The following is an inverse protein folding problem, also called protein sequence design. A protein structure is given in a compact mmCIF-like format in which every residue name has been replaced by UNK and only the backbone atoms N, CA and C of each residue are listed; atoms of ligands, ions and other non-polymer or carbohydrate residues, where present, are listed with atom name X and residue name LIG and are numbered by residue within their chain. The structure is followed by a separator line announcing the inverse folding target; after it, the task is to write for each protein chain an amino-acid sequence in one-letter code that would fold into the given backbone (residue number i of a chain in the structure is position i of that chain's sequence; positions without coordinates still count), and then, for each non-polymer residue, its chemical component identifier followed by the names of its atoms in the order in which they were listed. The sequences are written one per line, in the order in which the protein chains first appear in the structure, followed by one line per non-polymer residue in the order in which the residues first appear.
data_IF_744844911473
#
_entry.id   IF_744844911473
#
_cell.length_a   1.000
_cell.length_b   1.000
_cell.length_c   1.000
_cell.angle_alpha   90.00
_cell.angle_beta   90.00
_cell.angle_gamma   90.00
#
_symmetry.space_group_name_H-M   'P 1'
#
loop_
_entity.id
_entity.type
_entity.pdbx_description
1 polymer ?
#
# COMPACT_ATOMS: atom_id res chain seq x y z
N UNK A 1 -5.84 -10.29 -31.67
CA UNK A 1 -5.69 -11.65 -30.51
C UNK A 1 -5.71 -10.87 -29.53
N UNK A 2 -6.55 -10.37 -29.01
CA UNK A 2 -5.96 -9.45 -27.23
C UNK A 2 -5.72 -10.81 -26.27
N UNK A 3 -4.50 -10.60 -25.61
CA UNK A 3 -4.21 -11.59 -24.34
C UNK A 3 -5.19 -10.76 -23.06
N UNK A 4 -5.71 -11.04 -22.48
CA UNK A 4 -5.88 -10.61 -20.95
C UNK A 4 -4.66 -10.58 -20.01
N UNK A 5 -4.22 -9.70 -20.33
CA UNK A 5 -3.27 -9.61 -19.01
C UNK A 5 -4.10 -9.30 -17.83
N UNK A 6 -3.70 -10.84 -17.04
CA UNK A 6 -4.11 -11.07 -15.91
C UNK A 6 -3.64 -9.58 -14.78
N UNK A 7 -4.32 -8.82 -14.23
CA UNK A 7 -4.14 -7.76 -13.55
C UNK A 7 -4.32 -8.26 -11.92
N UNK A 8 -3.25 -8.41 -11.52
CA UNK A 8 -2.89 -8.09 -9.69
C UNK A 8 -4.66 -7.40 -9.37
N UNK A 9 -5.42 -7.77 -8.25
CA UNK A 9 -6.02 -6.68 -7.73
C UNK A 9 -4.91 -5.70 -6.82
N UNK A 10 -4.50 -4.48 -6.92
CA UNK A 10 -4.14 -4.25 -5.92
C UNK A 10 -4.86 -3.25 -4.81
N UNK A 11 -4.19 -4.37 -3.64
CA UNK A 11 -5.01 -4.02 -2.44
C UNK A 11 -5.03 -2.50 -1.39
N UNK A 12 -5.73 -1.69 -1.57
CA UNK A 12 -5.73 -0.60 -0.74
C UNK A 12 -5.67 -0.99 0.73
N UNK A 13 -4.98 -0.94 1.50
CA UNK A 13 -4.85 -0.67 2.96
C UNK A 13 -4.65 1.06 3.44
N UNK A 14 -5.79 1.02 4.23
CA UNK A 14 -5.68 2.21 5.21
C UNK A 14 -4.71 2.80 5.77
N UNK A 15 -3.18 1.62 5.67
CA UNK A 15 -2.28 1.83 6.52
C UNK A 15 -1.02 1.65 5.32
N UNK A 16 -0.09 2.35 6.10
CA UNK A 16 1.15 2.62 4.89
C UNK A 16 1.71 1.23 4.36
N UNK A 17 1.04 0.96 3.49
CA UNK A 17 1.05 -0.34 2.87
C UNK A 17 2.58 -0.35 1.99
N UNK A 18 3.70 -1.11 2.62
CA UNK A 18 4.70 -1.82 2.39
C UNK A 18 4.31 -2.78 1.30
N UNK A 19 4.35 -2.61 0.00
CA UNK A 19 4.29 -3.37 -1.05
C UNK A 19 5.31 -4.09 -0.96
N UNK A 20 5.28 -5.31 -0.55
CA UNK A 20 5.88 -6.57 -0.83
C UNK A 20 6.27 -6.83 -2.26
N UNK A 21 6.42 -6.41 -3.19
CA UNK A 21 5.99 -6.94 -4.37
C UNK A 21 7.12 -7.92 -4.49
N UNK A 22 6.22 -9.35 -4.86
CA UNK A 22 7.13 -10.52 -5.13
C UNK A 22 7.97 -10.19 -6.63
N UNK A 23 9.28 -10.60 -6.32
CA UNK A 23 10.06 -11.11 -7.67
C UNK A 23 9.50 -12.65 -7.74
N UNK A 24 8.88 -12.77 -8.98
CA UNK A 24 8.44 -14.12 -9.20
C UNK A 24 9.53 -14.79 -9.89
N UNK A 25 10.07 -15.63 -9.69
CA UNK A 25 11.35 -16.38 -10.05
C UNK A 25 10.69 -17.30 -11.09
N UNK A 26 9.66 -17.45 -10.93
CA UNK A 26 8.74 -18.46 -12.25
C UNK A 26 9.49 -18.05 -13.40
N UNK A 27 10.48 -18.85 -13.91
CA UNK A 27 9.90 -18.88 -15.40
C UNK A 27 9.31 -19.76 -15.80
N UNK A 28 8.50 -19.19 -17.29
CA UNK A 28 8.28 -19.62 -18.23
C UNK A 28 8.48 -20.16 -18.45
N UNK A 29 8.89 -21.99 -18.41
CA UNK A 29 9.24 -22.73 -19.31
C UNK A 29 7.81 -22.32 -20.70
N UNK A 30 8.12 -22.23 -21.53
CA UNK A 30 7.42 -22.40 -22.82
C UNK A 30 7.44 -23.82 -23.17
N UNK A 31 6.41 -24.31 -22.66
CA UNK A 31 6.01 -25.92 -22.83
C UNK A 31 5.06 -26.14 -23.63
N UNK A 32 5.16 -26.98 -25.11
CA UNK A 32 4.20 -26.52 -26.18
C UNK A 32 2.89 -28.24 -25.64
N UNK A 33 1.82 -27.17 -25.54
CA UNK A 33 0.66 -28.28 -25.04
C UNK A 33 -0.44 -27.23 -24.94
N UNK A 34 -1.65 -27.17 -25.52
CA UNK A 34 -2.89 -26.33 -25.14
C UNK A 34 -3.55 -27.20 -23.52
N UNK A 35 -3.01 -28.31 -22.86
CA UNK A 35 -3.63 -28.97 -22.19
C UNK A 35 -2.90 -28.63 -20.18
N UNK A 36 -1.64 -27.66 -20.88
CA UNK A 36 -0.77 -27.35 -19.34
C UNK A 36 -1.41 -26.03 -19.08
N UNK A 37 -1.73 -24.81 -19.68
CA UNK A 37 -2.92 -23.66 -19.84
C UNK A 37 -3.90 -23.27 -18.56
N UNK A 38 -4.37 -24.80 -18.10
CA UNK A 38 -5.59 -24.99 -16.98
C UNK A 38 -5.21 -25.55 -16.05
N UNK A 39 -4.09 -26.09 -15.91
CA UNK A 39 -3.55 -26.65 -14.52
C UNK A 39 -3.67 -26.04 -13.48
N UNK A 40 -3.88 -26.30 -12.10
CA UNK A 40 -3.29 -25.39 -11.21
C UNK A 40 -1.85 -25.06 -10.98
N UNK A 41 -1.93 -24.23 -11.16
CA UNK A 41 -0.65 -23.51 -10.31
C UNK A 41 -0.09 -22.80 -8.80
N UNK A 42 0.84 -23.05 -9.00
CA UNK A 42 1.45 -22.38 -7.21
C UNK A 42 3.01 -21.95 -7.85
N UNK A 43 2.69 -20.36 -7.62
CA UNK A 43 3.81 -19.48 -7.81
C UNK A 43 4.82 -18.95 -6.28
N UNK A 44 5.60 -19.03 -6.05
CA UNK A 44 6.37 -18.58 -4.90
C UNK A 44 6.99 -17.24 -4.94
N UNK A 45 6.82 -16.08 -4.19
CA UNK A 45 6.52 -15.10 -4.52
C UNK A 45 8.33 -14.68 -3.19
N UNK A 46 8.81 -13.90 -3.39
CA UNK A 46 10.13 -13.37 -2.99
C UNK A 46 10.26 -11.95 -2.57
N UNK A 47 9.94 -11.22 -1.91
CA UNK A 47 10.14 -9.60 -1.56
C UNK A 47 11.36 -9.54 -0.51
N UNK A 48 12.12 -8.09 -0.87
CA UNK A 48 12.81 -7.49 -0.03
C UNK A 48 12.41 -6.33 -0.49
N UNK A 49 12.87 -5.46 1.16
CA UNK A 49 12.63 -3.92 0.67
C UNK A 49 13.43 -3.14 1.99
N UNK A 50 13.52 -1.95 2.06
CA UNK A 50 14.36 -0.70 2.68
C UNK A 50 13.93 0.71 2.85
N UNK A 51 13.54 0.80 4.11
CA UNK A 51 12.93 2.20 4.31
C UNK A 51 14.23 2.59 5.46
N UNK A 52 13.95 4.06 5.94
CA UNK A 52 14.67 4.24 7.27
C UNK A 52 14.25 3.88 8.56
N UNK A 53 12.85 3.96 8.66
CA UNK A 53 12.32 3.70 10.09
C UNK A 53 12.04 2.26 10.12
N UNK A 54 11.78 1.38 9.27
CA UNK A 54 11.84 -0.25 9.50
C UNK A 54 12.42 -1.28 9.32
N UNK A 55 13.68 -0.51 8.35
CA UNK A 55 14.84 -0.95 7.85
C UNK A 55 14.54 -1.97 6.76
N UNK A 56 15.32 -3.12 6.99
CA UNK A 56 15.28 -4.23 5.91
C UNK A 56 14.09 -4.73 6.11
N UNK A 57 13.46 -5.34 5.03
CA UNK A 57 11.95 -5.99 5.00
C UNK A 57 12.17 -7.24 4.41
N UNK A 58 11.82 -8.41 4.88
CA UNK A 58 11.92 -9.39 3.88
C UNK A 58 11.14 -10.29 4.27
N UNK A 59 10.41 -10.82 2.73
CA UNK A 59 9.27 -11.56 2.61
C UNK A 59 9.04 -12.90 1.67
N UNK A 60 8.31 -13.71 2.30
CA UNK A 60 7.94 -14.74 1.11
C UNK A 60 6.41 -15.38 1.29
N UNK A 61 6.33 -15.72 0.31
CA UNK A 61 4.65 -15.81 -0.31
C UNK A 61 4.35 -16.69 -0.94
N UNK A 62 3.61 -17.85 -1.20
CA UNK A 62 2.61 -18.25 -2.56
C UNK A 62 1.64 -17.43 -3.40
N UNK A 63 1.49 -17.54 -4.54
CA UNK A 63 -0.14 -17.49 -4.83
C UNK A 63 -0.12 -18.82 -5.56
N UNK A 64 -1.08 -19.39 -4.88
CA UNK A 64 -2.38 -20.63 -5.72
C UNK A 64 -3.18 -20.58 -6.84
N UNK A 65 -3.47 -20.56 -7.86
CA UNK A 65 -4.10 -20.26 -8.63
C UNK A 65 -4.78 -21.72 -9.52
N UNK A 66 -5.97 -21.59 -9.72
CA UNK A 66 -6.60 -22.75 -9.83
C UNK A 66 -7.84 -21.97 -11.13
N UNK A 67 -8.38 -22.83 -12.44
CA UNK A 67 -9.08 -22.41 -13.19
C UNK A 67 -10.28 -23.18 -13.38
N UNK A 68 -11.13 -22.56 -13.88
CA UNK A 68 -12.50 -23.59 -14.10
C UNK A 68 -11.94 -24.26 -15.21
N UNK A 69 -13.25 -25.16 -15.46
CA UNK A 69 -13.38 -25.72 -17.20
C UNK A 69 -12.97 -24.83 -18.55
N UNK A 70 -11.40 -24.39 -18.70
CA UNK A 70 -11.35 -23.59 -20.03
C UNK A 70 -11.67 -22.12 -19.77
N UNK A 71 -11.91 -22.16 -18.49
CA UNK A 71 -12.34 -20.29 -18.49
C UNK A 71 -11.61 -19.59 -17.68
N UNK A 72 -11.60 -17.81 -18.59
CA UNK A 72 -10.55 -17.06 -17.32
C UNK A 72 -11.41 -16.13 -17.10
N UNK A 73 -11.35 -15.15 -16.33
CA UNK A 73 -10.22 -15.53 -15.02
C UNK A 73 -10.31 -16.68 -14.21
N UNK A 74 -9.51 -17.27 -13.46
CA UNK A 74 -9.46 -17.80 -13.14
C UNK A 74 -10.59 -18.18 -11.74
N UNK A 75 -11.19 -19.63 -11.77
CA UNK A 75 -11.96 -19.36 -10.63
C UNK A 75 -11.57 -19.47 -9.52
N UNK A 76 -10.34 -19.54 -8.88
CA UNK A 76 -9.67 -19.86 -7.16
C UNK A 76 -8.53 -19.27 -7.74
N UNK A 77 -8.05 -17.94 -6.92
CA UNK A 77 -6.62 -17.80 -6.93
C UNK A 77 -6.59 -17.32 -4.89
N UNK A 78 -5.92 -18.17 -4.34
CA UNK A 78 -4.85 -18.01 -3.13
C UNK A 78 -3.88 -17.25 -2.70
N UNK A 79 -3.61 -16.07 -2.10
CA UNK A 79 -2.06 -15.49 -2.13
C UNK A 79 -2.18 -16.07 -0.48
N UNK A 80 -0.85 -15.99 -0.13
CA UNK A 80 -0.47 -15.89 1.11
C UNK A 80 0.54 -15.54 1.79
N UNK A 81 0.96 -14.24 2.04
CA UNK A 81 2.77 -13.78 2.30
C UNK A 81 2.75 -13.44 4.15
N UNK A 82 4.25 -13.31 4.03
CA UNK A 82 4.82 -12.91 5.49
C UNK A 82 6.30 -12.49 5.49
N UNK A 83 6.19 -11.46 5.70
CA UNK A 83 7.28 -10.45 5.97
C UNK A 83 7.91 -10.28 7.68
N UNK A 84 9.07 -9.93 7.47
CA UNK A 84 9.65 -9.27 8.56
C UNK A 84 10.44 -8.30 9.00
N UNK A 85 10.32 -7.60 9.32
CA UNK A 85 11.52 -5.97 9.67
C UNK A 85 12.36 -5.76 10.55
N UNK A 86 13.06 -6.07 9.85
CA UNK A 86 14.45 -5.77 10.92
C UNK A 86 14.67 -4.37 11.86
N UNK A 87 14.15 -3.11 11.57
CA UNK A 87 14.41 -2.14 12.36
C UNK A 87 13.36 -2.34 13.45
N UNK A 88 11.94 -2.47 13.06
CA UNK A 88 10.48 -2.58 13.56
C UNK A 88 10.75 -3.44 14.52
N UNK A 89 11.60 -4.35 14.28
CA UNK A 89 11.41 -5.97 15.07
C UNK A 89 9.70 -6.69 15.30
N UNK A 90 9.07 -6.56 14.22
CA UNK A 90 7.98 -6.83 14.21
C UNK A 90 7.93 -7.76 12.59
N UNK A 91 6.52 -8.27 12.08
CA UNK A 91 5.85 -8.75 11.19
C UNK A 91 4.79 -8.70 10.58
N UNK A 92 4.54 -9.26 9.27
CA UNK A 92 3.12 -8.45 8.19
C UNK A 92 2.80 -10.57 7.87
N UNK A 93 1.76 -10.87 8.20
CA UNK A 93 0.87 -11.59 7.35
C UNK A 93 -0.14 -11.53 6.75
N UNK A 94 -0.11 -11.87 5.36
CA UNK A 94 -1.04 -10.97 4.67
C UNK A 94 -1.99 -12.46 4.02
N UNK A 95 -3.02 -13.10 4.29
CA UNK A 95 -3.56 -13.79 3.17
C UNK A 95 -4.92 -13.36 2.71
N UNK A 96 -5.04 -13.49 1.22
CA UNK A 96 -6.54 -13.26 0.74
C UNK A 96 -6.59 -14.32 -0.26
N UNK A 97 -8.09 -14.57 -0.62
CA UNK A 97 -8.77 -15.33 -1.13
C UNK A 97 -9.49 -15.15 -2.37
N UNK A 98 -9.57 -15.03 -3.36
CA UNK A 98 -10.53 -14.64 -4.62
C UNK A 98 -11.13 -16.19 -5.08
N UNK A 99 -12.66 -15.99 -4.68
CA UNK A 99 -13.47 -16.80 -5.18
C UNK A 99 -14.33 -16.78 -6.52
N UNK A 100 -14.34 -16.94 -7.66
CA UNK A 100 -15.25 -16.72 -8.78
C UNK A 100 -16.05 -18.07 -9.31
N UNK A 101 -17.68 -17.73 -9.27
CA UNK A 101 -18.21 -18.69 -9.54
C UNK A 101 -18.46 -18.60 -11.23
N UNK A 102 -19.09 -19.87 -11.88
CA UNK A 102 -19.44 -19.71 -12.94
C UNK A 102 -20.54 -18.63 -13.32
N UNK A 103 -20.40 -17.97 -14.53
CA UNK A 103 -21.77 -17.35 -14.81
C UNK A 103 -21.56 -15.95 -14.35
N UNK A 104 -22.50 -15.66 -13.46
CA UNK A 104 -21.83 -14.17 -12.14
C UNK A 104 -20.07 -13.53 -12.50
N UNK A 105 -20.39 -12.00 -13.08
CA UNK A 105 -19.17 -11.45 -13.12
C UNK A 105 -18.95 -11.42 -11.54
N UNK A 106 -18.97 -11.17 -10.94
CA UNK A 106 -18.87 -11.57 -9.04
C UNK A 106 -17.77 -12.11 -8.83
N UNK A 107 -16.62 -11.78 -7.50
CA UNK A 107 -15.53 -12.01 -6.87
C UNK A 107 -15.98 -11.89 -5.50
N UNK A 108 -16.15 -13.04 -4.72
CA UNK A 108 -16.50 -13.20 -3.17
C UNK A 108 -14.69 -13.07 -2.91
N UNK A 109 -14.18 -12.72 -2.02
CA UNK A 109 -13.14 -11.98 -1.77
C UNK A 109 -13.13 -12.65 0.16
N UNK A 110 -11.61 -12.92 0.19
CA UNK A 110 -11.24 -13.08 1.76
C UNK A 110 -10.50 -12.52 1.87
N UNK A 111 -9.74 -11.41 3.14
CA UNK A 111 -8.73 -11.05 3.34
C UNK A 111 -8.46 -11.16 5.10
N UNK A 112 -7.45 -11.85 5.33
CA UNK A 112 -6.51 -11.50 6.58
C UNK A 112 -5.61 -11.07 6.88
N UNK A 113 -5.55 -9.28 7.26
CA UNK A 113 -4.21 -9.10 7.48
C UNK A 113 -3.64 -8.79 9.05
N UNK A 114 -2.39 -9.58 9.47
CA UNK A 114 -2.03 -9.51 10.63
C UNK A 114 -0.50 -8.98 10.88
N UNK A 115 -0.63 -7.50 11.63
CA UNK A 115 0.43 -7.09 11.06
C UNK A 115 1.42 -6.20 12.38
N UNK A 116 2.63 -5.66 12.79
CA UNK A 116 2.78 -5.00 13.45
C UNK A 116 3.84 -3.63 12.65
N UNK A 117 3.18 -3.40 11.65
CA UNK A 117 3.88 -2.29 10.99
C UNK A 117 3.02 -1.49 10.64
N UNK A 118 1.56 -1.63 10.83
CA UNK A 118 0.64 -0.85 10.10
C UNK A 118 0.35 0.76 11.04
N UNK A 119 0.89 0.45 12.12
CA UNK A 119 1.14 1.55 13.03
C UNK A 119 2.56 1.69 13.93
N UNK A 120 3.75 2.22 13.37
CA UNK A 120 5.10 1.62 14.42
C UNK A 120 5.48 3.26 14.96
N UNK A 121 5.46 4.46 14.56
CA UNK A 121 5.82 5.86 14.75
C UNK A 121 4.46 6.49 15.48
N UNK A 122 4.46 7.96 16.29
CA UNK A 122 3.35 8.64 17.09
C UNK A 122 3.82 10.01 17.41
N UNK A 123 3.51 10.85 16.86
CA UNK A 123 4.48 12.04 16.87
C UNK A 123 3.81 13.34 17.51
N UNK A 124 2.21 12.74 17.74
CA UNK A 124 1.02 13.48 18.49
C UNK A 124 0.29 13.97 17.33
N UNK A 125 -0.75 14.71 17.58
CA UNK A 125 -1.84 15.19 17.07
C UNK A 125 -1.23 16.47 16.21
N UNK A 126 -1.69 16.30 15.08
CA UNK A 126 -0.98 17.75 14.46
C UNK A 126 -0.03 18.19 12.99
N UNK A 127 0.17 19.14 12.75
CA UNK A 127 0.60 19.18 11.37
C UNK A 127 2.45 19.68 11.71
N UNK A 128 2.31 20.04 12.92
CA UNK A 128 3.33 20.92 12.94
C UNK A 128 3.86 20.27 14.61
N UNK A 129 3.43 18.83 14.60
CA UNK A 129 4.26 18.34 16.21
C UNK A 129 5.48 18.16 15.99
N UNK A 130 6.23 18.00 17.29
CA UNK A 130 7.14 17.99 17.65
C UNK A 130 7.70 17.25 17.13
N UNK A 131 9.09 16.96 16.26
CA UNK A 131 9.93 15.57 15.79
C UNK A 131 11.24 16.00 16.61
N UNK A 132 12.01 16.55 17.59
CA UNK A 132 12.83 17.13 17.74
C UNK A 132 13.75 16.04 19.35
N UNK A 133 12.85 15.06 19.75
CA UNK A 133 13.05 13.68 20.57
C UNK A 133 14.04 12.74 19.50
N UNK A 134 14.51 12.07 20.62
CA UNK A 134 15.00 10.98 20.10
C UNK A 134 13.76 9.88 19.23
N UNK A 135 14.20 9.13 18.60
CA UNK A 135 13.30 8.34 18.03
C UNK A 135 12.40 7.12 18.75
N UNK A 136 13.01 7.06 19.73
CA UNK A 136 12.92 5.96 20.83
C UNK A 136 11.39 6.29 21.33
N UNK A 137 11.49 7.95 21.67
CA UNK A 137 9.88 8.13 22.46
C UNK A 137 8.80 8.42 21.27
N UNK A 138 8.78 8.21 20.04
CA UNK A 138 7.64 8.31 18.96
C UNK A 138 7.40 6.95 18.31
N UNK A 139 8.39 5.89 19.07
CA UNK A 139 8.03 4.34 18.49
C UNK A 139 6.66 4.10 19.25
N UNK A 140 5.96 3.59 18.42
CA UNK A 140 4.25 2.76 19.06
C UNK A 140 4.66 1.30 18.33
N UNK A 141 4.77 0.21 19.44
CA UNK A 141 4.76 -1.35 19.63
C UNK A 141 2.89 -1.62 19.21
N UNK A 142 2.33 -1.88 18.02
CA UNK A 142 1.10 -2.04 18.00
C UNK A 142 1.11 -3.35 16.93
N UNK A 143 0.14 -4.29 17.30
CA UNK A 143 -0.11 -5.48 16.45
C UNK A 143 -1.83 -5.44 15.93
N UNK A 144 -1.97 -5.44 14.95
CA UNK A 144 -3.67 -5.10 14.35
C UNK A 144 -3.49 -6.66 13.85
N UNK A 145 -4.69 -7.05 13.62
CA UNK A 145 -5.33 -8.06 13.42
C UNK A 145 -6.93 -7.55 12.15
N UNK A 146 -6.87 -7.48 11.23
CA UNK A 146 -8.02 -7.18 10.42
C UNK A 146 -8.77 -8.48 9.37
N UNK A 147 -9.46 -8.50 9.30
CA UNK A 147 -10.44 -9.26 8.56
C UNK A 147 -11.42 -8.58 7.83
N UNK A 148 -11.70 -8.90 6.70
CA UNK A 148 -12.35 -8.43 5.30
C UNK A 148 -13.02 -9.23 4.46
N UNK A 149 -14.15 -10.28 4.64
CA UNK A 149 -14.84 -10.36 3.83
C UNK A 149 -15.71 -9.58 2.97
N UNK A 150 -15.57 -9.99 1.85
CA UNK A 150 -15.93 -9.00 0.43
C UNK A 150 -16.41 -9.37 -0.53
N UNK A 151 -17.84 -8.50 -1.11
CA UNK A 151 -18.13 -8.80 -2.39
C UNK A 151 -17.55 -7.87 -3.68
N UNK A 152 -16.84 -8.37 -5.01
CA UNK A 152 -16.63 -7.04 -5.74
C UNK A 152 -17.29 -7.54 -7.08
N UNK A 153 -18.13 -6.50 -7.42
CA UNK A 153 -19.13 -6.31 -8.90
C UNK A 153 -18.42 -5.70 -9.67
N UNK A 154 -18.20 -5.47 -11.14
CA UNK A 154 -17.82 -5.26 -11.86
C UNK A 154 -19.30 -4.04 -12.35
N UNK A 155 -18.74 -3.00 -12.20
CA UNK A 155 -20.04 -1.96 -12.58
C UNK A 155 -20.13 -1.46 -13.85
N UNK A 156 -18.48 -1.22 -14.58
CA UNK A 156 -18.51 -1.15 -16.09
C UNK A 156 -16.92 -1.73 -16.25
N UNK A 157 -16.14 -2.24 -17.48
CA UNK A 157 -15.16 -2.96 -18.04
C UNK A 157 -13.74 -2.79 -17.39
N UNK A 158 -13.80 -1.28 -16.42
CA UNK A 158 -12.57 -0.84 -15.79
C UNK A 158 -13.02 0.07 -14.29
N UNK A 159 -14.61 -0.28 -13.79
CA UNK A 159 -14.62 0.10 -12.74
C UNK A 159 -15.46 -1.43 -11.94
N UNK A 160 -14.87 -1.28 -10.68
CA UNK A 160 -15.19 -1.97 -9.95
C UNK A 160 -16.11 -1.61 -8.44
N UNK A 161 -17.19 -1.81 -7.72
CA UNK A 161 -17.37 -1.54 -6.71
C UNK A 161 -16.98 -3.36 -5.52
N UNK A 162 -16.51 -2.75 -4.81
CA UNK A 162 -15.97 -3.85 -3.48
C UNK A 162 -17.09 -3.42 -2.11
N UNK A 163 -17.62 -4.43 -1.42
CA UNK A 163 -18.41 -3.84 -0.28
C UNK A 163 -18.59 -5.77 0.47
N UNK A 164 -18.15 -4.79 2.06
CA UNK A 164 -18.58 -6.47 3.11
C UNK A 164 -18.22 -5.61 4.38
N UNK A 165 -18.66 -6.66 5.18
CA UNK A 165 -18.18 -5.89 6.60
C UNK A 165 -16.50 -6.36 6.53
N UNK A 166 -16.01 -5.49 7.84
CA UNK A 166 -14.70 -5.87 8.76
C UNK A 166 -14.93 -5.95 10.28
N UNK A 167 -13.88 -6.65 10.41
CA UNK A 167 -13.55 -6.87 11.88
C UNK A 167 -12.11 -6.30 12.10
N UNK A 168 -11.41 -5.12 12.96
CA UNK A 168 -10.26 -4.84 13.31
C UNK A 168 -10.13 -5.18 14.74
N UNK A 169 -9.10 -5.73 15.28
CA UNK A 169 -8.46 -6.00 16.49
C UNK A 169 -6.73 -5.54 16.53
N UNK A 170 -6.75 -4.51 17.38
CA UNK A 170 -5.58 -3.70 17.11
C UNK A 170 -4.94 -4.24 18.91
N UNK A 171 -3.97 -4.56 19.42
CA UNK A 171 -3.28 -4.08 20.32
C UNK A 171 -1.91 -3.48 20.72
N UNK A 172 -2.44 -2.53 21.57
CA UNK A 172 -0.77 -1.25 21.43
C UNK A 172 -0.69 -1.37 22.97
N UNK A 173 1.03 -1.64 22.73
CA UNK A 173 1.93 -1.79 24.33
C UNK A 173 1.79 -0.58 24.53
N UNK A 174 1.57 -0.34 26.17
CA UNK A 174 1.98 0.61 26.87
C UNK A 174 3.87 0.07 27.22
N UNK A 175 4.48 1.57 27.01
CA UNK A 175 5.58 1.42 27.20
C UNK A 175 5.85 3.38 27.68
N UNK A 176 6.40 2.94 28.74
CA UNK A 176 5.86 4.62 29.72
C UNK A 176 7.15 5.35 29.48
N UNK A 177 8.14 5.06 28.79
CA UNK A 177 8.85 6.53 27.86
C UNK A 177 8.28 6.79 26.64
N UNK A 178 7.31 6.33 25.84
CA UNK A 178 6.54 7.15 24.95
C UNK A 178 6.04 8.26 24.57
N UNK A 179 6.08 9.16 23.79
CA UNK A 179 4.94 10.16 23.97
C UNK A 179 3.55 9.76 23.64
N UNK A 180 3.15 8.70 22.98
CA UNK A 180 2.09 7.99 22.91
C UNK A 180 1.67 7.48 24.94
N UNK A 181 2.52 7.01 25.57
CA UNK A 181 2.03 6.89 26.91
C UNK A 181 2.41 8.26 27.89
N UNK A 182 3.02 9.15 27.52
CA UNK A 182 3.58 10.18 28.62
C UNK A 182 2.27 11.82 28.12
N UNK A 183 1.38 11.40 27.04
CA UNK A 183 0.65 12.75 26.66
C UNK A 183 -0.75 11.85 26.58
N UNK A 184 -0.96 10.47 27.02
CA UNK A 184 -2.14 10.03 26.77
C UNK A 184 -2.79 10.38 27.97
N UNK A 185 -4.28 9.52 28.35
CA UNK A 185 -4.52 8.42 27.58
C UNK A 185 -5.01 9.11 26.21
N UNK A 186 -4.67 8.18 25.27
CA UNK A 186 -5.31 8.11 23.38
C UNK A 186 -6.51 7.34 23.56
N UNK A 187 -7.49 7.50 23.02
CA UNK A 187 -9.01 6.91 22.53
C UNK A 187 -8.07 5.79 21.87
N UNK A 188 -8.16 4.34 22.20
CA UNK A 188 -8.10 3.16 20.84
C UNK A 188 -6.54 2.79 21.40
N UNK A 189 -5.71 3.26 22.30
CA UNK A 189 -4.60 3.17 23.10
C UNK A 189 -4.78 1.51 23.56
N UNK A 190 -3.98 0.71 23.81
CA UNK A 190 -4.48 -1.07 24.46
C UNK A 190 -4.64 -1.79 23.48
N UNK A 191 -5.73 -2.30 24.34
CA UNK A 191 -6.86 -3.16 23.67
C UNK A 191 -8.09 -2.61 23.06
N UNK A 192 -8.07 -2.38 21.39
CA UNK A 192 -8.99 -1.93 20.64
C UNK A 192 -9.89 -3.26 19.82
N UNK A 193 -11.15 -3.56 19.69
CA UNK A 193 -11.91 -3.97 18.77
C UNK A 193 -12.79 -3.27 17.96
N UNK A 194 -12.91 -3.45 16.87
CA UNK A 194 -13.77 -2.32 15.67
C UNK A 194 -14.72 -3.67 15.32
N UNK A 195 -15.70 -3.60 15.04
CA UNK A 195 -16.36 -4.27 13.87
C UNK A 195 -17.15 -3.11 13.07
N UNK A 196 -17.16 -3.12 11.65
CA UNK A 196 -17.58 -2.10 10.05
C UNK A 196 -18.25 -2.47 9.11
N UNK A 197 -18.05 -2.00 8.43
CA UNK A 197 -18.59 -2.66 7.13
C UNK A 197 -17.46 -1.29 5.83
N UNK A 198 -16.82 -1.45 4.93
CA UNK A 198 -16.55 -1.07 3.99
C UNK A 198 -16.79 -1.04 2.68
N UNK A 199 -16.63 -0.16 1.87
CA UNK A 199 -16.82 0.27 0.62
C UNK A 199 -15.49 0.16 0.09
N UNK A 200 -15.77 0.25 -1.41
CA UNK A 200 -14.48 0.51 -2.30
C UNK A 200 -14.78 0.56 -3.84
N UNK A 201 -14.33 1.85 -4.58
CA UNK A 201 -14.67 2.16 -6.30
C UNK A 201 -13.37 2.18 -6.66
N UNK A 202 -12.99 1.01 -7.13
CA UNK A 202 -11.60 1.49 -8.04
C UNK A 202 -11.57 1.13 -9.73
N UNK A 203 -11.31 2.46 -10.12
CA UNK A 203 -11.29 2.44 -12.03
C UNK A 203 -9.63 2.52 -11.96
N UNK A 204 -9.21 1.76 -13.20
CA UNK A 204 -7.83 1.18 -13.28
C UNK A 204 -7.73 1.11 -15.33
N UNK A 205 -7.39 2.13 -15.73
CA UNK A 205 -7.33 1.74 -17.19
C UNK A 205 -5.64 1.70 -17.52
N UNK A 206 -4.77 1.84 -16.52
CA UNK A 206 -3.39 1.41 -16.74
C UNK A 206 -3.02 0.60 -17.86
N UNK A 207 -2.15 0.35 -18.30
CA UNK A 207 -1.48 -0.39 -19.46
C UNK A 207 -1.04 -1.55 -18.54
N UNK A 208 0.11 -1.45 -17.21
CA UNK A 208 0.61 -2.20 -16.29
C UNK A 208 0.09 -1.93 -14.98
N UNK A 209 0.50 -2.74 -14.09
CA UNK A 209 -0.22 -2.72 -13.06
C UNK A 209 1.15 -2.36 -12.58
N UNK A 210 1.92 -3.22 -12.15
CA UNK A 210 3.64 -2.87 -11.35
C UNK A 210 4.61 -1.81 -11.99
N UNK A 211 4.55 -1.07 -13.24
CA UNK A 211 5.14 -0.36 -14.07
C UNK A 211 4.15 0.05 -15.01
N UNK A 212 3.33 0.46 -14.55
CA UNK A 212 2.28 1.68 -15.80
C UNK A 212 3.46 2.64 -16.44
N UNK A 213 2.97 2.83 -17.26
CA UNK A 213 3.76 4.04 -18.62
C UNK A 213 2.23 4.54 -19.00
N UNK A 214 1.14 4.21 -19.75
CA UNK A 214 0.07 5.29 -19.37
C UNK A 214 -1.42 4.58 -19.03
N UNK A 215 -1.93 5.33 -18.74
CA UNK A 215 -2.88 5.29 -18.35
C UNK A 215 -3.85 5.88 -16.73
N UNK A 216 -4.45 5.48 -16.08
CA UNK A 216 -4.69 6.14 -14.73
C UNK A 216 -5.57 4.75 -13.63
N UNK A 217 -5.04 5.08 -12.36
CA UNK A 217 -5.98 4.58 -11.84
C UNK A 217 -6.91 5.81 -10.45
N UNK A 218 -8.00 5.34 -10.59
CA UNK A 218 -8.72 5.94 -8.84
C UNK A 218 -9.47 5.34 -8.31
N UNK A 219 -9.05 5.33 -7.29
CA UNK A 219 -9.54 4.33 -5.82
C UNK A 219 -10.05 5.17 -4.61
N UNK A 220 -11.45 5.39 -4.51
CA UNK A 220 -11.85 5.81 -3.31
C UNK A 220 -12.34 4.57 -2.30
N UNK A 221 -12.21 4.59 -1.27
CA UNK A 221 -12.64 4.10 -0.02
C UNK A 221 -13.34 4.27 1.24
N UNK A 222 -14.65 3.83 1.19
CA UNK A 222 -15.47 4.25 2.81
C UNK A 222 -15.14 3.49 3.91
N UNK A 223 -15.17 3.52 5.14
CA UNK A 223 -15.16 2.66 6.22
C UNK A 223 -16.59 3.39 7.05
N UNK A 224 -17.00 2.52 7.72
CA UNK A 224 -18.04 3.12 9.13
C UNK A 224 -18.19 1.63 9.92
N UNK A 225 -17.84 2.49 10.98
CA UNK A 225 -18.05 1.77 12.01
C UNK A 225 -18.61 2.06 13.14
N UNK A 226 -19.93 1.33 13.88
CA UNK A 226 -21.06 1.44 14.69
C UNK A 226 -20.33 1.64 15.90
N UNK A 227 -20.97 2.33 16.99
CA UNK A 227 -20.49 2.00 18.61
C UNK A 227 -21.02 0.58 18.85
N UNK A 228 -20.09 -0.41 18.49
CA UNK A 228 -19.84 -1.90 18.92
C UNK A 228 -18.75 -2.26 19.14
N UNK A 229 -18.72 -2.97 20.34
CA UNK A 229 -17.44 -3.72 20.67
C UNK A 229 -16.63 -2.43 21.85
N UNK A 230 -15.37 -1.99 21.40
CA UNK A 230 -14.58 -0.77 22.06
C UNK A 230 -14.99 0.11 21.15
N UNK A 231 -16.21 0.66 20.20
CA UNK A 231 -16.07 1.84 19.56
C UNK A 231 -17.09 2.23 20.55
N UNK A 232 -17.04 3.62 21.28
CA UNK A 232 -18.02 4.29 21.84
C UNK A 232 -18.78 5.20 20.93
N UNK A 233 -17.81 6.12 20.47
CA UNK A 233 -18.94 6.76 19.74
C UNK A 233 -18.41 6.43 18.24
N UNK A 234 -19.62 6.37 17.29
CA UNK A 234 -19.57 5.95 15.66
C UNK A 234 -18.84 7.10 15.07
N UNK A 235 -18.00 6.14 13.94
CA UNK A 235 -16.77 7.13 13.31
C UNK A 235 -17.06 6.36 11.66
N UNK A 236 -16.47 7.22 10.96
CA UNK A 236 -16.05 6.63 9.34
C UNK A 236 -15.28 7.33 9.04
N UNK A 237 -14.32 6.93 7.97
CA UNK A 237 -12.95 7.18 7.42
C UNK A 237 -13.39 7.69 5.67
N UNK A 238 -13.37 7.76 4.95
CA UNK A 238 -13.48 8.09 3.43
C UNK A 238 -11.23 8.57 3.05
N UNK A 239 -11.19 7.78 1.90
CA UNK A 239 -10.32 7.99 1.39
C UNK A 239 -10.21 8.17 -0.23
N UNK A 240 -9.30 8.82 -0.99
CA UNK A 240 -9.37 8.73 -2.21
C UNK A 240 -7.95 8.84 -3.00
N UNK A 241 -7.46 7.98 -3.87
CA UNK A 241 -6.19 8.31 -4.48
C UNK A 241 -6.08 8.02 -6.21
N UNK A 242 -5.76 9.13 -6.50
CA UNK A 242 -5.54 8.84 -8.34
C UNK A 242 -4.13 8.75 -8.48
N UNK A 243 -4.07 8.08 -9.81
CA UNK A 243 -2.29 7.95 -10.33
C UNK A 243 -2.64 8.22 -11.36
N UNK A 244 -2.16 8.91 -12.10
CA UNK A 244 -1.73 8.74 -13.64
C UNK A 244 -0.27 8.73 -14.32
N UNK A 245 -0.20 7.86 -15.56
CA UNK A 245 1.19 7.69 -16.09
C UNK A 245 1.09 8.15 -17.69
N UNK A 246 1.81 9.35 -17.69
CA UNK A 246 2.41 9.07 -19.42
C UNK A 246 3.95 9.00 -19.87
N UNK A 247 4.06 8.57 -20.85
CA UNK A 247 4.77 8.44 -21.44
C UNK A 247 5.38 8.84 -22.59
N UNK A 248 6.59 8.98 -23.06
CA UNK A 248 7.42 9.40 -24.69
C UNK A 248 7.72 7.93 -25.32
N UNK A 249 7.82 7.68 -25.93
CA UNK A 249 8.50 6.65 -26.78
C UNK A 249 7.97 5.39 -26.94
N UNK A 250 8.28 4.26 -27.86
CA UNK A 250 8.12 2.85 -27.91
C UNK A 250 8.92 2.06 -28.07
N UNK A 251 9.34 1.43 -27.38
CA UNK A 251 9.16 1.14 -25.58
C UNK A 251 9.35 2.78 -25.04
N UNK A 252 8.66 2.85 -24.06
CA UNK A 252 8.94 4.18 -22.93
C UNK A 252 10.22 3.99 -22.63
N UNK A 253 10.43 5.85 -23.33
CA UNK A 253 12.44 5.92 -22.32
C UNK A 253 11.91 7.41 -21.59
N UNK A 254 11.09 7.54 -21.44
CA UNK A 254 10.63 8.96 -20.40
C UNK A 254 9.23 8.48 -20.15
N UNK A 255 8.92 8.17 -18.62
CA UNK A 255 7.50 7.94 -17.93
C UNK A 255 7.48 9.02 -16.92
N UNK A 256 6.01 10.50 -16.81
CA UNK A 256 6.07 10.77 -15.61
C UNK A 256 4.83 10.24 -15.26
N UNK A 257 4.65 10.06 -13.91
CA UNK A 257 4.35 9.44 -13.22
C UNK A 257 3.36 10.28 -12.19
N UNK A 258 2.13 10.48 -11.74
CA UNK A 258 2.13 11.54 -10.94
C UNK A 258 0.94 10.82 -9.94
N UNK A 259 0.76 11.13 -8.74
CA UNK A 259 -0.35 10.32 -7.45
C UNK A 259 -0.68 11.55 -6.64
N UNK A 260 -1.98 11.39 -6.36
CA UNK A 260 -1.89 12.14 -5.01
C UNK A 260 -3.13 11.43 -4.39
N UNK A 261 -3.64 11.52 -3.10
CA UNK A 261 -4.66 10.97 -2.26
C UNK A 261 -4.63 11.63 -1.17
N UNK A 262 -5.81 11.55 -0.64
CA UNK A 262 -6.35 12.86 0.49
C UNK A 262 -7.39 11.34 1.51
N UNK A 263 -7.25 12.17 2.85
CA UNK A 263 -8.52 10.65 3.70
C UNK A 263 -9.02 11.92 4.73
N UNK A 264 -9.88 11.69 4.65
CA UNK A 264 -10.38 12.17 6.41
C UNK A 264 -11.33 11.08 7.06
N UNK A 265 -11.38 11.40 8.62
CA UNK A 265 -11.56 10.70 9.31
C UNK A 265 -12.71 11.91 10.27
N UNK A 266 -14.06 11.34 10.57
CA UNK A 266 -15.16 11.88 11.41
C UNK A 266 -15.86 10.70 12.57
N UNK A 267 -16.32 11.67 13.70
CA UNK A 267 -16.97 11.31 14.81
C UNK A 267 -15.69 10.65 15.70
N UNK A 268 -16.02 9.93 16.74
CA UNK A 268 -15.46 9.31 17.83
C UNK A 268 -13.95 8.63 16.99
N UNK A 269 -13.31 8.65 15.91
CA UNK A 269 -12.19 7.94 16.01
C UNK A 269 -11.00 7.92 17.18
N UNK A 270 -10.65 6.50 17.24
CA UNK A 270 -9.50 6.02 17.66
C UNK A 270 -7.97 6.64 16.97
N UNK A 271 -6.98 7.02 18.38
CA UNK A 271 -5.70 7.19 17.32
C UNK A 271 -5.25 6.69 16.01
N UNK A 272 -5.20 5.65 16.14
CA UNK A 272 -5.06 4.44 14.97
C UNK A 272 -5.73 4.65 13.78
N UNK A 273 -6.54 5.41 13.96
CA UNK A 273 -7.67 5.24 12.59
C UNK A 273 -7.50 6.80 12.10
N UNK A 274 -6.71 8.20 12.89
CA UNK A 274 -6.25 8.91 12.06
C UNK A 274 -5.75 8.81 10.96
N UNK A 275 -5.52 10.14 10.30
CA UNK A 275 -4.80 9.94 8.91
C UNK A 275 -3.38 10.50 9.43
N UNK A 276 -2.36 9.70 8.79
CA UNK A 276 -1.40 9.98 8.74
C UNK A 276 -0.42 9.99 7.65
N UNK A 277 1.01 11.04 7.16
CA UNK A 277 1.14 11.93 6.11
C UNK A 277 2.79 11.68 6.52
N UNK A 278 4.20 11.32 6.03
CA UNK A 278 4.67 11.17 6.01
C UNK A 278 5.52 9.44 5.42
N UNK A 279 7.31 8.96 5.73
CA UNK A 279 7.06 7.87 5.33
C UNK A 279 7.41 7.40 4.01
N UNK A 280 7.79 6.23 3.82
CA UNK A 280 8.07 5.73 2.45
C UNK A 280 6.44 6.15 1.38
N UNK A 281 6.01 6.23 1.87
CA UNK A 281 4.53 5.72 0.96
C UNK A 281 4.09 7.01 0.77
N UNK A 282 3.74 8.21 1.58
CA UNK A 282 3.16 9.39 0.81
C UNK A 282 4.38 10.38 0.90
N UNK A 283 5.05 10.86 1.86
CA UNK A 283 6.12 11.89 1.50
C UNK A 283 7.29 11.71 2.26
N UNK A 284 8.16 10.92 1.34
CA UNK A 284 9.61 10.38 1.63
C UNK A 284 10.29 11.45 1.89
N UNK A 285 11.36 11.00 2.83
CA UNK A 285 12.38 12.11 3.83
C UNK A 285 12.10 12.49 5.29
N UNK A 286 10.50 12.14 5.28
CA UNK A 286 9.59 12.65 6.64
C UNK A 286 9.68 11.12 6.95
N UNK A 287 9.12 11.01 8.66
CA UNK A 287 9.71 9.40 9.37
C UNK A 287 8.14 9.20 9.09
N UNK A 288 8.03 7.40 8.95
CA UNK A 288 7.20 7.24 8.91
C UNK A 288 6.02 7.51 9.72
N UNK A 289 4.75 7.68 9.39
CA UNK A 289 3.93 8.44 10.34
C UNK A 289 4.10 10.02 10.99
N UNK A 290 5.05 10.70 10.54
CA UNK A 290 5.45 11.80 11.08
C UNK A 290 4.18 12.92 11.67
N UNK A 291 3.39 13.41 10.58
CA UNK A 291 2.12 14.29 10.89
C UNK A 291 0.94 13.34 11.01
N UNK A 292 -0.11 13.44 12.31
CA UNK A 292 -1.60 12.76 12.16
C UNK A 292 -2.46 14.04 12.26
N UNK A 293 -3.48 13.69 11.39
CA UNK A 293 -4.72 14.62 11.93
C UNK A 293 -5.88 13.74 11.18
N UNK A 294 -7.23 14.75 11.76
CA UNK A 294 -8.48 14.24 10.97
C UNK A 294 -8.61 14.44 9.65
N UNK A 295 -7.75 15.18 8.80
CA UNK A 295 -7.70 14.84 7.56
C UNK A 295 -6.21 14.92 7.47
N UNK A 296 -5.87 14.38 5.87
CA UNK A 296 -4.76 14.70 4.97
C UNK A 296 -4.49 14.47 3.47
N UNK A 297 -4.02 15.26 2.90
CA UNK A 297 -3.55 15.05 1.74
C UNK A 297 -1.74 15.02 1.41
N UNK A 298 -1.65 14.77 0.36
CA UNK A 298 -0.50 14.37 -0.13
C UNK A 298 -0.40 13.82 -1.40
N UNK A 299 0.90 14.41 -2.32
CA UNK A 299 0.89 14.43 -4.02
C UNK A 299 2.42 13.82 -3.96
N UNK A 300 2.96 12.84 -4.90
CA UNK A 300 3.84 12.18 -5.52
C UNK A 300 3.86 12.60 -7.03
N UNK A 301 4.97 13.23 -7.42
CA UNK A 301 5.82 12.99 -8.93
C UNK A 301 7.09 12.36 -9.01
N UNK A 302 7.08 11.32 -10.14
CA UNK A 302 8.11 10.51 -10.64
C UNK A 302 8.60 10.69 -12.08
N UNK A 303 9.89 11.35 -12.12
CA UNK A 303 10.10 11.19 -13.88
C UNK A 303 11.10 10.05 -13.85
N UNK A 304 10.55 9.38 -14.78
CA UNK A 304 11.22 7.98 -14.65
C UNK A 304 11.81 7.96 -15.88
N UNK A 305 13.71 8.41 -16.52
CA UNK A 305 14.12 7.87 -17.52
C UNK A 305 14.83 6.66 -17.37
N UNK A 306 14.65 6.05 -18.62
CA UNK A 306 15.78 5.07 -19.42
C UNK A 306 16.85 5.50 -19.94
N UNK A 307 17.90 4.95 -19.42
CA UNK A 307 19.14 5.46 -19.70
C UNK A 307 20.05 4.81 -20.73
N UNK A 308 19.71 3.41 -20.27
CA UNK A 308 20.53 2.09 -21.25
C UNK A 308 19.36 1.28 -21.31
N UNK A 309 19.51 0.18 -22.30
CA UNK A 309 19.08 -1.23 -22.62
C UNK A 309 19.97 -2.24 -22.76
N UNK A 310 20.29 -3.12 -21.59
CA UNK A 310 21.55 -3.65 -21.69
C UNK A 310 20.74 -4.99 -21.97
N UNK A 311 21.62 -5.64 -22.34
CA UNK A 311 21.16 -7.45 -22.72
C UNK A 311 20.47 -8.29 -22.08
N UNK A 312 20.67 -7.84 -20.28
CA UNK A 312 19.89 -8.41 -19.08
C UNK A 312 18.59 -7.51 -18.57
N UNK A 313 18.57 -6.56 -18.79
CA UNK A 313 17.56 -5.26 -18.49
C UNK A 313 17.50 -3.84 -19.28
N UNK A 314 16.77 -3.00 -18.42
CA UNK A 314 16.53 -1.63 -18.72
C UNK A 314 17.43 -1.36 -17.05
N UNK A 315 18.40 0.08 -17.51
CA UNK A 315 18.66 0.25 -16.67
C UNK A 315 18.22 2.24 -16.85
N UNK A 316 17.88 3.14 -15.51
CA UNK A 316 17.33 4.28 -15.21
C UNK A 316 17.75 5.52 -14.03
N UNK A 317 16.88 6.30 -14.45
CA UNK A 317 16.98 6.96 -13.40
C UNK A 317 15.58 7.87 -13.07
N UNK A 318 15.79 8.01 -11.93
CA UNK A 318 14.65 8.75 -11.52
C UNK A 318 14.49 9.51 -10.73
N UNK A 319 13.62 11.13 -10.83
CA UNK A 319 13.24 11.95 -10.20
C UNK A 319 12.04 12.17 -9.84
N UNK A 320 12.10 12.85 -8.49
CA UNK A 320 11.31 12.26 -7.51
C UNK A 320 10.79 13.94 -6.66
N UNK A 321 9.86 14.47 -6.42
CA UNK A 321 9.08 15.33 -5.34
C UNK A 321 7.51 15.14 -4.88
N UNK A 322 7.61 14.97 -3.63
CA UNK A 322 6.68 14.79 -2.96
C UNK A 322 5.96 16.01 -2.28
N UNK A 323 4.88 15.97 -1.47
CA UNK A 323 4.29 16.98 -0.44
C UNK A 323 2.73 16.64 -0.01
N UNK A 324 3.35 16.72 1.15
CA UNK A 324 1.70 16.75 2.12
C UNK A 324 1.58 17.46 3.40
N UNK A 325 0.26 17.12 3.80
CA UNK A 325 0.14 17.69 5.18
C UNK A 325 -1.32 17.45 5.81
N UNK A 326 -1.62 17.45 7.48
CA UNK A 326 -2.52 16.86 7.72
C UNK A 326 -2.87 18.33 8.30
N UNK A 327 -4.65 17.99 8.35
CA UNK A 327 -4.88 19.33 8.95
C UNK A 327 -6.04 18.59 10.47
N UNK A 328 -5.89 19.09 11.67
CA UNK A 328 -6.84 19.07 12.74
C UNK A 328 -7.28 20.48 12.89
N UNK A 329 -8.58 20.21 14.14
CA UNK A 329 -9.57 21.08 14.37
C UNK A 329 -9.07 22.11 14.96
N UNK A 330 -8.01 21.90 15.79
CA UNK A 330 -7.53 22.78 17.08
C UNK A 330 -5.85 23.06 16.53
N UNK A 331 -5.53 23.34 15.31
CA UNK A 331 -4.44 23.91 14.93
C UNK A 331 -4.46 24.98 13.43
N UNK A 332 -3.83 26.02 13.83
CA UNK A 332 -3.86 26.85 12.19
C UNK A 332 -2.49 26.66 12.02
N UNK A 333 -2.27 25.74 10.81
CA UNK A 333 -1.08 25.47 9.72
C UNK A 333 -1.35 25.54 8.39
N UNK A 334 -0.37 26.33 7.75
CA UNK A 334 -0.38 26.59 6.35
C UNK A 334 0.69 25.73 5.90
N UNK A 335 1.84 25.27 6.73
CA UNK A 335 2.62 24.55 6.30
C UNK A 335 2.40 23.43 5.11
N UNK A 336 3.05 23.54 4.07
CA UNK A 336 3.07 21.78 3.60
C UNK A 336 4.40 21.45 3.79
N UNK A 337 4.59 19.84 4.03
CA UNK A 337 5.79 19.23 4.07
C UNK A 337 6.51 18.81 2.83
N UNK A 338 7.32 19.07 2.29
CA UNK A 338 8.01 18.79 0.83
C UNK A 338 8.97 18.11 0.74
N UNK A 339 9.41 16.77 0.38
CA UNK A 339 10.02 16.27 -0.14
C UNK A 339 10.98 16.36 -1.63
N UNK A 340 11.74 16.18 -1.94
CA UNK A 340 12.70 15.96 -3.09
C UNK A 340 13.80 15.04 -2.98
N UNK A 341 14.08 14.39 -4.58
CA UNK A 341 15.34 13.83 -5.06
C UNK A 341 15.25 12.75 -6.38
N UNK A 342 15.65 11.66 -5.78
CA UNK A 342 16.57 10.69 -7.09
C UNK A 342 16.99 9.75 -7.29
N UNK A 343 17.16 8.62 -7.92
CA UNK A 343 17.97 7.35 -7.96
C UNK A 343 17.93 6.53 -8.61
N UNK A 344 18.00 5.44 -8.85
CA UNK A 344 18.45 4.22 -9.75
C UNK A 344 17.01 3.30 -10.30
N UNK A 345 16.67 2.87 -11.54
CA UNK A 345 15.98 1.90 -11.29
C UNK A 345 16.81 0.55 -12.42
N UNK A 346 16.22 -0.67 -11.91
CA UNK A 346 16.29 -1.83 -12.77
C UNK A 346 15.19 -2.20 -13.59
N UNK A 347 15.18 -2.73 -14.71
CA UNK A 347 13.71 -3.47 -14.99
C UNK A 347 14.32 -4.47 -15.70
N UNK A 348 13.78 -5.89 -15.36
CA UNK A 348 14.80 -7.25 -15.94
C UNK A 348 13.71 -7.55 -17.61
N UNK A 349 14.98 -7.83 -18.37
CA UNK A 349 14.62 -7.41 -19.93
C UNK A 349 13.21 -8.91 -19.55
N UNK A 350 12.37 -7.95 -20.80
CA UNK A 350 10.91 -9.17 -20.94
C UNK A 350 10.08 -9.14 -19.46
N UNK A 351 10.25 -8.27 -18.11
CA UNK A 351 9.64 -8.87 -16.91
C UNK A 351 9.83 -7.44 -16.29
N UNK A 352 8.99 -5.93 -16.93
CA UNK A 352 8.90 -4.78 -16.52
C UNK A 352 7.74 -4.89 -14.88
N UNK A 353 7.28 -5.71 -14.87
CA UNK A 353 6.89 -6.05 -13.72
C UNK A 353 7.79 -6.41 -12.21
N UNK A 354 9.22 -6.73 -12.50
CA UNK A 354 9.89 -7.11 -11.75
C UNK A 354 11.05 -6.19 -11.91
N UNK A 355 10.62 -4.77 -11.30
CA UNK A 355 12.05 -3.72 -11.59
C UNK A 355 11.92 -3.30 -9.79
N UNK A 356 13.34 -3.11 -10.22
CA UNK A 356 13.93 -2.46 -8.87
C UNK A 356 14.37 -0.94 -8.81
N UNK A 357 13.94 -0.13 -7.62
CA UNK A 357 14.10 0.80 -7.50
C UNK A 357 15.13 1.46 -6.21
N UNK A 358 16.18 2.16 -6.65
CA UNK A 358 17.06 2.80 -5.35
C UNK A 358 16.85 4.35 -5.02
N UNK A 359 15.92 4.64 -4.49
CA UNK A 359 15.68 6.18 -4.37
C UNK A 359 16.71 6.87 -2.86
N UNK A 360 17.24 8.12 -3.00
CA UNK A 360 16.83 8.92 -1.90
C UNK A 360 16.14 9.91 -2.31
N UNK A 361 15.68 11.07 -0.83
CA UNK A 361 14.75 11.90 -0.86
C UNK A 361 15.22 12.67 0.58
N UNK A 362 15.22 13.93 0.24
CA UNK A 362 15.27 14.72 1.28
C UNK A 362 14.39 15.48 1.79
N UNK A 363 14.14 15.67 3.04
CA UNK A 363 13.22 16.95 3.25
C UNK A 363 13.96 18.10 4.53
N UNK A 364 13.56 18.50 4.42
CA UNK A 364 13.58 19.57 5.98
C UNK A 364 14.42 18.71 7.31
N UNK A 365 13.78 17.68 7.30
CA UNK A 365 14.17 17.24 8.76
C UNK A 365 15.09 15.88 8.53
N UNK A 366 15.43 15.57 7.13
CA UNK A 366 16.14 13.85 7.01
C UNK A 366 16.39 13.58 5.92
N UNK A 367 17.37 13.15 5.33
CA UNK A 367 17.89 12.29 4.36
C UNK A 367 17.22 10.70 4.11
N UNK A 368 16.47 10.32 2.98
CA UNK A 368 15.99 8.85 3.76
C UNK A 368 16.39 7.94 2.46
N UNK A 369 17.02 6.61 2.34
CA UNK A 369 17.19 5.99 1.12
C UNK A 369 16.09 4.79 1.28
N UNK A 370 15.36 4.39 0.04
CA UNK A 370 14.39 3.71 -0.28
C UNK A 370 14.53 2.36 -1.00
N UNK A 371 14.40 1.26 -1.00
CA UNK A 371 14.64 0.39 -1.96
C UNK A 371 13.77 -0.40 -1.69
N UNK A 372 13.06 -0.53 -3.33
CA UNK A 372 11.63 -1.60 -3.42
C UNK A 372 11.59 -1.98 -4.49
N UNK A 373 11.03 -3.11 -5.01
CA UNK A 373 10.86 -4.15 -5.80
C UNK A 373 9.61 -3.13 -6.44
N UNK A 374 9.80 -2.25 -7.93
CA UNK A 374 8.86 -1.41 -8.63
C UNK A 374 8.87 0.09 -8.15
N UNK A 375 8.18 0.73 -8.85
CA UNK A 375 8.07 1.74 -7.97
C UNK A 375 7.37 2.04 -7.11
N UNK A 376 7.16 3.46 -6.74
CA UNK A 376 6.26 4.11 -5.25
C UNK A 376 4.48 3.78 -6.06
N UNK A 377 4.36 4.00 -6.90
CA UNK A 377 3.06 4.29 -7.34
C UNK A 377 3.34 3.64 -8.96
#
# INVERSE_FOLDING_TARGET
MFRPVLRPIAWIRASAALDVLALTLAGEVCGQGSSDAWRPRTTPLLGISYSPDIELVIGAGIVHTRYGFRALPPSTRLRAEAAYATGARTYRVDIAAELRRPGPPTVYNFELHASGLDLTRFYGVGNESDGSQPDSVYRVRQQQVLLLPSITTPLAPRLRLTAGPLLKYSHTRDDPWTLLATTGPYYGAGDFGQVGLHTRIDLDTRDNGAAAAHGARLTVAGQWYPAVWSVVDPFGRISAQASTYASVGDPATATLAVRAGAAAVSGGAPFQELVYVGGATTVRGYAEQRFAGRQGAYANAELRLLADRASVGDIGIVGLADVGRVWTPDESSDVWHAAAGGGLWFAWRHRRDNTVSIVAARSPERTGIYVRVGFLF
#
